data_IF_952709348866
#
_entry.id   IF_952709348866
#
_cell.length_a   1.000
_cell.length_b   1.000
_cell.length_c   1.000
_cell.angle_alpha   90.00
_cell.angle_beta   90.00
_cell.angle_gamma   90.00
#
_symmetry.space_group_name_H-M   'P 1'
#
loop_
_entity.id
_entity.type
_entity.pdbx_description
1 polymer ?
#
# COMPACT_ATOMS: atom_id res chain seq x y z
N UNK A 1 8.00 -19.01 -10.93
CA UNK A 1 6.82 -18.58 -10.84
C UNK A 1 6.32 -18.78 -9.70
N UNK A 2 6.71 -17.86 -8.63
CA UNK A 2 6.18 -17.83 -7.05
C UNK A 2 4.39 -17.56 -7.17
N UNK A 3 4.09 -18.51 -6.50
CA UNK A 3 2.49 -18.40 -6.99
C UNK A 3 2.15 -17.51 -5.80
N UNK A 4 1.92 -16.26 -6.29
CA UNK A 4 0.55 -15.51 -5.22
C UNK A 4 -0.06 -16.07 -4.23
N UNK A 5 0.18 -16.14 -2.68
CA UNK A 5 -0.64 -16.70 -2.54
C UNK A 5 -1.36 -16.36 -1.56
N UNK A 6 -2.77 -16.74 -1.51
CA UNK A 6 -4.12 -15.96 -0.36
C UNK A 6 -3.16 -15.37 1.23
N UNK A 7 -1.76 -16.00 1.73
CA UNK A 7 -1.18 -15.58 2.90
C UNK A 7 -0.69 -14.30 2.43
N UNK A 8 -0.30 -13.57 1.13
CA UNK A 8 0.32 -12.45 1.37
C UNK A 8 -0.30 -11.21 1.01
N UNK A 9 -1.60 -11.57 0.95
CA UNK A 9 -3.01 -10.74 1.37
C UNK A 9 -2.93 -9.99 2.86
N UNK A 10 -1.95 -11.09 3.84
CA UNK A 10 -1.47 -10.42 5.14
C UNK A 10 -1.01 -9.09 5.04
N UNK A 11 -0.15 -9.71 4.48
CA UNK A 11 0.90 -8.64 4.23
C UNK A 11 0.69 -6.96 3.68
N UNK A 12 -0.29 -7.28 2.87
CA UNK A 12 -0.79 -6.13 1.79
C UNK A 12 -1.89 -5.81 2.08
N UNK A 13 -2.68 -5.84 2.98
CA UNK A 13 -3.58 -5.56 3.91
C UNK A 13 -3.44 -4.11 4.38
N UNK A 14 -2.51 -4.29 5.74
CA UNK A 14 -1.95 -3.45 6.18
C UNK A 14 -0.82 -2.45 6.13
N UNK A 15 0.10 -3.17 4.79
CA UNK A 15 1.00 -1.96 4.29
C UNK A 15 -0.34 -1.20 3.58
N UNK A 16 -1.19 -1.70 2.37
CA UNK A 16 -1.70 -0.70 1.74
C UNK A 16 -2.96 0.11 2.86
N UNK A 17 -3.36 -0.09 4.01
CA UNK A 17 -4.27 0.52 4.84
C UNK A 17 -3.22 1.95 5.68
N UNK A 18 -1.70 1.13 5.56
CA UNK A 18 -0.75 2.26 6.40
C UNK A 18 0.00 3.65 5.31
N UNK A 19 0.02 3.09 4.14
CA UNK A 19 -0.04 4.13 2.88
C UNK A 19 -0.98 5.53 2.69
N UNK A 20 -2.28 4.39 2.81
CA UNK A 20 -3.64 5.66 2.87
C UNK A 20 -4.01 6.01 3.94
N UNK A 21 -3.49 5.88 5.40
CA UNK A 21 -3.45 6.91 6.71
C UNK A 21 -2.70 8.00 7.02
N UNK A 22 -0.83 7.28 6.03
CA UNK A 22 -0.12 8.03 5.67
C UNK A 22 -0.03 9.30 5.15
N UNK A 23 -0.57 9.09 3.89
CA UNK A 23 -0.66 10.32 2.92
C UNK A 23 -1.60 11.01 3.38
N UNK A 24 -3.16 10.24 4.08
CA UNK A 24 -4.51 10.49 4.21
C UNK A 24 -4.82 11.05 5.49
N UNK A 25 -2.85 11.56 6.16
CA UNK A 25 -3.00 12.40 7.68
C UNK A 25 -2.34 13.95 7.30
N UNK A 26 -2.04 13.84 5.70
CA UNK A 26 -1.77 15.19 5.43
C UNK A 26 -2.76 16.18 5.33
N UNK A 27 -2.48 17.49 6.61
CA UNK A 27 -3.51 18.24 6.63
C UNK A 27 -3.49 19.30 5.09
N UNK A 28 -4.41 18.93 4.60
CA UNK A 28 -5.02 19.57 3.30
C UNK A 28 -6.14 20.25 3.61
N UNK A 29 -6.37 21.99 2.88
CA UNK A 29 -7.65 22.69 3.50
C UNK A 29 -8.68 22.31 2.53
N UNK A 30 -8.53 20.91 1.85
CA UNK A 30 -9.84 20.60 1.03
C UNK A 30 -9.98 19.06 0.96
N UNK A 31 -11.59 19.16 1.41
CA UNK A 31 -11.61 17.57 1.09
C UNK A 31 -11.66 16.59 0.37
N UNK A 32 -11.89 17.41 -0.47
CA UNK A 32 -11.10 16.34 -2.50
C UNK A 32 -10.25 15.76 -2.09
N UNK A 33 -9.15 17.04 -1.89
CA UNK A 33 -7.49 16.38 -2.00
C UNK A 33 -7.39 15.49 -0.75
N UNK A 34 -8.12 15.56 0.39
CA UNK A 34 -7.79 14.78 1.13
C UNK A 34 -8.07 13.35 1.18
N UNK A 35 -9.51 13.11 0.38
CA UNK A 35 -10.00 12.00 -0.04
C UNK A 35 -8.96 11.03 -1.56
N UNK A 36 -8.36 12.22 -2.04
CA UNK A 36 -7.38 12.09 -3.30
C UNK A 36 -5.91 11.55 -3.13
N UNK A 37 -5.34 12.32 -1.47
CA UNK A 37 -4.61 11.47 -0.92
C UNK A 37 -4.14 10.70 -0.54
N UNK A 38 -5.81 9.43 0.63
CA UNK A 38 -5.78 8.54 0.85
C UNK A 38 -6.15 7.66 -0.19
N UNK A 39 -6.38 8.22 -1.39
CA UNK A 39 -6.81 7.03 -2.47
C UNK A 39 -5.23 6.62 -2.96
N UNK A 40 -4.39 7.43 -3.59
CA UNK A 40 -3.02 7.67 -3.75
C UNK A 40 -2.25 6.98 -3.00
N UNK A 41 -2.56 7.14 -1.75
CA UNK A 41 -1.35 6.93 -0.56
C UNK A 41 -1.83 5.30 -0.92
N UNK A 42 -3.33 4.85 -0.75
CA UNK A 42 -3.24 3.07 -0.67
C UNK A 42 -2.97 2.49 -2.09
N UNK A 43 -3.08 3.05 -3.48
CA UNK A 43 -2.56 2.60 -4.12
C UNK A 43 -1.00 2.52 -4.12
N UNK A 44 0.04 3.39 -3.63
CA UNK A 44 1.11 3.42 -3.57
C UNK A 44 1.66 1.95 -2.23
N UNK A 45 1.11 2.28 -1.34
CA UNK A 45 1.37 1.02 -0.70
C UNK A 45 0.84 -0.28 -1.04
N UNK A 46 0.38 -0.41 -1.88
CA UNK A 46 -0.19 -1.77 -2.35
C UNK A 46 1.03 -2.31 -3.47
N UNK A 47 1.71 -0.80 -4.00
CA UNK A 47 2.52 -1.54 -4.72
C UNK A 47 3.85 -1.28 -4.66
N UNK A 48 3.97 -1.08 -3.07
CA UNK A 48 5.37 -1.32 -2.44
C UNK A 48 5.16 -2.87 -1.68
N UNK A 49 3.86 -3.22 -0.97
CA UNK A 49 3.29 -4.41 -1.05
C UNK A 49 3.52 -5.27 -1.64
N UNK A 50 3.23 -5.22 -3.17
CA UNK A 50 3.90 -6.43 -4.32
C UNK A 50 5.06 -6.54 -4.47
N UNK A 51 5.72 -5.38 -4.86
CA UNK A 51 7.55 -5.36 -4.71
C UNK A 51 8.06 -6.14 -3.66
N UNK A 52 7.66 -5.56 -2.17
CA UNK A 52 8.01 -6.40 -1.18
C UNK A 52 8.17 -8.23 -1.00
N UNK A 53 6.53 -8.55 -1.08
CA UNK A 53 6.19 -10.09 -1.15
C UNK A 53 7.42 -10.33 -2.17
N UNK A 54 6.92 -10.12 -3.13
CA UNK A 54 7.79 -10.39 -4.79
C UNK A 54 9.15 -10.33 -5.09
N UNK A 55 10.07 -9.08 -4.11
CA UNK A 55 11.51 -8.72 -4.31
C UNK A 55 11.66 -9.71 -2.79
N UNK A 56 11.19 -10.53 -1.69
CA UNK A 56 11.62 -11.39 -0.54
C UNK A 56 12.01 -12.70 -1.13
N UNK A 57 11.65 -12.99 -1.97
CA UNK A 57 12.20 -14.65 -2.49
C UNK A 57 13.08 -14.12 -3.69
N UNK A 58 13.31 -12.89 -4.31
CA UNK A 58 14.48 -12.66 -5.02
C UNK A 58 15.49 -11.75 -4.36
N UNK A 59 15.69 -11.36 -3.03
CA UNK A 59 16.72 -11.06 -2.35
C UNK A 59 17.70 -12.09 -1.45
N UNK A 60 16.98 -13.37 -1.50
CA UNK A 60 17.54 -14.37 -0.75
C UNK A 60 17.82 -15.56 -2.18
#
# INVERSE_FOLDING_TARGET
>A
MHYFTISDFILIIPMALAGALFLGACPTSSTFLHNFLRVIGAMLGVVFAVVLVEGLPALV
#
